data_IF_622939048029
#
_entry.id   IF_622939048029
#
_cell.length_a   1.000
_cell.length_b   1.000
_cell.length_c   1.000
_cell.angle_alpha   90.00
_cell.angle_beta   90.00
_cell.angle_gamma   90.00
#
_symmetry.space_group_name_H-M   'P 1'
#
loop_
_entity.id
_entity.type
_entity.pdbx_description
1 polymer ?
#
# COMPACT_ATOMS: atom_id res chain seq x y z
N UNK A 1 -6.61 47.63 4.34
CA UNK A 1 -6.72 46.88 3.84
C UNK A 1 -5.12 46.31 3.91
N UNK A 2 -3.92 46.63 4.17
CA UNK A 2 -2.10 46.13 4.32
C UNK A 2 -2.07 45.43 5.57
N UNK A 3 -3.11 46.57 6.49
CA UNK A 3 -2.85 45.35 7.98
C UNK A 3 -3.68 44.35 8.70
N UNK A 4 -4.53 44.36 7.19
CA UNK A 4 -5.51 43.00 7.23
C UNK A 4 -5.35 42.10 6.66
N UNK A 5 -4.12 42.09 5.85
CA UNK A 5 -3.69 41.28 5.00
C UNK A 5 -2.05 40.75 5.82
N UNK A 6 -1.19 41.53 6.45
CA UNK A 6 -0.54 41.10 7.63
C UNK A 6 -0.78 40.50 8.62
N UNK A 7 -2.18 40.91 9.26
CA UNK A 7 -3.12 39.84 10.13
C UNK A 7 -3.11 38.52 9.95
N UNK A 8 -3.85 38.41 8.50
CA UNK A 8 -4.07 37.31 7.98
C UNK A 8 -3.08 36.50 7.58
N UNK A 9 -1.86 36.51 6.69
CA UNK A 9 -0.56 36.04 6.65
C UNK A 9 0.22 35.72 8.30
N UNK A 10 -0.15 36.60 9.34
CA UNK A 10 0.41 36.16 10.53
C UNK A 10 -0.69 35.14 11.31
N UNK A 11 -2.11 35.04 10.75
CA UNK A 11 -2.48 34.18 11.60
C UNK A 11 -2.46 32.82 10.77
N UNK A 12 -2.52 32.29 9.62
CA UNK A 12 -1.60 31.77 8.23
C UNK A 12 -1.18 31.12 9.16
N UNK A 13 0.43 31.60 9.79
CA UNK A 13 1.75 31.30 10.10
C UNK A 13 1.40 30.60 11.33
N UNK A 14 0.41 30.87 12.15
CA UNK A 14 0.22 30.38 13.39
C UNK A 14 -0.23 28.68 13.98
N UNK A 15 -0.16 28.27 12.57
CA UNK A 15 0.55 26.39 12.87
C UNK A 15 1.31 26.04 13.54
N UNK A 16 1.79 24.79 13.88
CA UNK A 16 2.73 24.27 14.64
C UNK A 16 4.19 24.21 13.68
N UNK A 17 3.55 23.75 12.85
CA UNK A 17 4.65 23.04 11.60
C UNK A 17 5.18 24.86 10.73
N UNK A 18 4.76 25.63 10.64
CA UNK A 18 4.69 26.73 10.27
C UNK A 18 6.07 27.37 11.17
N UNK A 19 5.90 26.88 12.04
CA UNK A 19 6.85 28.17 13.42
C UNK A 19 7.69 26.93 13.53
N UNK A 20 7.90 25.54 13.19
CA UNK A 20 9.21 24.86 13.14
C UNK A 20 10.19 25.27 12.34
N UNK A 21 9.48 25.05 10.79
CA UNK A 21 9.98 25.72 9.63
C UNK A 21 10.49 26.73 10.08
N UNK A 22 9.99 27.99 10.63
CA UNK A 22 10.98 29.36 10.52
C UNK A 22 12.05 29.10 11.63
N UNK A 23 11.90 28.73 12.75
CA UNK A 23 12.80 28.15 13.76
C UNK A 23 14.24 27.50 13.12
N UNK A 24 14.18 26.81 11.80
CA UNK A 24 15.26 25.89 11.34
C UNK A 24 14.95 25.91 9.80
N UNK A 25 15.12 27.17 9.49
CA UNK A 25 14.53 27.91 8.25
C UNK A 25 15.71 27.81 7.58
N UNK A 26 16.82 27.91 7.80
CA UNK A 26 18.42 27.98 7.43
C UNK A 26 18.80 26.09 7.30
N UNK A 27 18.53 25.34 7.75
CA UNK A 27 18.94 24.12 7.73
C UNK A 27 17.76 23.29 6.93
N UNK A 28 16.42 23.60 6.85
CA UNK A 28 15.40 23.21 5.66
C UNK A 28 15.75 23.70 4.38
N UNK A 29 16.11 25.15 4.54
CA UNK A 29 16.47 25.92 2.82
C UNK A 29 17.78 25.05 2.36
N UNK A 30 18.91 24.30 3.35
CA UNK A 30 19.40 24.14 2.77
C UNK A 30 19.49 22.51 1.97
N UNK A 31 18.73 21.59 3.05
CA UNK A 31 17.67 20.59 2.96
C UNK A 31 17.52 20.39 1.22
N UNK A 32 16.26 21.30 1.14
CA UNK A 32 15.48 21.65 -0.02
C UNK A 32 16.58 21.87 -1.05
N UNK A 33 17.98 22.47 -1.05
CA UNK A 33 18.72 23.25 -2.26
C UNK A 33 19.36 21.71 -2.42
N UNK A 34 20.02 20.80 -1.19
CA UNK A 34 20.68 19.97 -1.56
C UNK A 34 19.95 18.77 -2.42
N UNK A 35 18.96 18.61 -2.50
CA UNK A 35 17.78 17.94 -2.99
C UNK A 35 17.46 18.11 -4.43
N UNK A 36 17.02 19.81 -4.60
CA UNK A 36 17.01 19.85 -5.94
C UNK A 36 18.22 20.02 -6.45
N UNK A 37 19.79 20.08 -6.21
CA UNK A 37 20.90 19.97 -6.87
C UNK A 37 20.59 18.26 -7.47
N UNK A 38 20.36 17.46 -6.67
CA UNK A 38 20.23 16.09 -7.39
C UNK A 38 19.01 16.02 -8.13
N UNK A 39 18.45 16.96 -8.22
CA UNK A 39 16.79 16.69 -8.90
C UNK A 39 16.13 18.04 -9.40
N UNK A 40 17.49 18.32 -10.67
CA UNK A 40 16.73 19.79 -11.09
C UNK A 40 15.26 20.21 -11.23
N UNK A 41 14.37 19.10 -11.46
CA UNK A 41 12.74 19.28 -11.95
C UNK A 41 12.10 19.28 -10.75
N UNK A 42 12.46 19.27 -9.49
CA UNK A 42 11.99 19.08 -8.07
C UNK A 42 11.85 20.90 -7.78
N UNK A 43 10.42 20.74 -8.05
CA UNK A 43 9.62 22.05 -8.01
C UNK A 43 8.87 22.46 -6.88
N UNK A 44 9.48 23.92 -6.29
CA UNK A 44 9.21 24.22 -4.99
C UNK A 44 7.97 25.12 -4.45
N UNK A 45 7.39 25.27 -6.00
CA UNK A 45 5.58 25.58 -5.34
C UNK A 45 4.68 24.46 -5.03
N UNK A 46 5.25 23.04 -5.67
CA UNK A 46 4.57 22.10 -5.55
C UNK A 46 4.61 21.60 -3.92
N UNK A 47 6.43 21.44 -3.82
CA UNK A 47 6.58 21.03 -2.36
C UNK A 47 5.90 22.21 -1.44
N UNK A 48 5.97 23.36 -1.14
CA UNK A 48 5.62 24.28 -0.47
C UNK A 48 3.77 24.03 -0.42
N UNK A 49 3.16 23.71 -1.69
CA UNK A 49 2.13 23.23 -1.45
C UNK A 49 1.45 21.90 -0.35
N UNK A 50 2.73 21.22 -1.16
CA UNK A 50 2.55 19.82 0.34
C UNK A 50 2.72 19.70 1.64
N UNK A 51 3.25 20.83 1.79
CA UNK A 51 3.20 21.29 3.03
C UNK A 51 2.49 21.86 3.91
N UNK A 52 1.80 23.03 3.21
CA UNK A 52 0.64 23.68 3.45
C UNK A 52 -1.25 22.67 3.72
N UNK A 53 -0.84 21.62 2.84
CA UNK A 53 -2.04 21.30 2.36
C UNK A 53 -2.24 19.85 3.61
N UNK A 54 -1.13 19.10 3.22
CA UNK A 54 -1.30 17.70 3.58
C UNK A 54 0.09 17.69 4.98
N UNK A 55 0.98 18.16 5.05
CA UNK A 55 1.67 18.31 6.85
C UNK A 55 1.21 18.65 7.72
N UNK A 56 1.37 20.19 7.48
CA UNK A 56 0.88 21.21 8.43
C UNK A 56 -1.05 21.12 9.05
N UNK A 57 -2.04 20.54 8.72
CA UNK A 57 -3.05 20.00 8.93
C UNK A 57 -2.94 18.59 9.90
N UNK A 58 -1.95 17.73 9.45
CA UNK A 58 -1.13 16.48 10.20
C UNK A 58 -0.76 17.10 11.84
N UNK A 59 0.69 17.47 11.31
CA UNK A 59 0.92 18.51 12.34
C UNK A 59 0.28 19.04 13.77
N UNK A 60 -1.09 19.91 13.16
CA UNK A 60 -1.82 20.62 14.12
C UNK A 60 -2.46 19.30 14.77
N UNK A 61 -3.00 18.07 14.20
CA UNK A 61 -3.36 17.83 14.58
C UNK A 61 -2.60 16.66 15.96
N UNK A 62 -1.48 16.48 15.28
CA UNK A 62 -0.46 15.74 16.36
C UNK A 62 -0.09 16.14 17.34
N UNK A 63 -0.07 17.52 17.34
CA UNK A 63 0.21 18.36 18.40
C UNK A 63 -0.60 19.38 19.45
N UNK A 64 -2.10 18.85 19.31
CA UNK A 64 -3.18 19.05 19.59
C UNK A 64 -2.92 19.30 21.54
N UNK A 65 -2.53 18.27 21.86
CA UNK A 65 -2.32 17.41 22.99
C UNK A 65 -1.13 17.81 23.78
N UNK A 66 -0.17 17.88 22.83
CA UNK A 66 1.28 18.21 23.34
C UNK A 66 2.27 19.27 22.51
N UNK A 67 2.34 20.38 22.74
CA UNK A 67 2.76 21.00 21.93
C UNK A 67 4.71 21.73 22.95
N UNK A 68 5.17 20.66 22.85
CA UNK A 68 6.56 20.78 23.32
C UNK A 68 7.18 20.96 22.50
N UNK A 69 8.16 21.31 22.11
CA UNK A 69 9.04 22.17 21.16
C UNK A 69 9.96 20.87 20.81
N UNK A 70 10.34 19.84 20.90
CA UNK A 70 11.10 18.64 21.13
C UNK A 70 10.05 17.76 20.21
N UNK A 71 8.69 17.43 20.15
CA UNK A 71 7.83 16.97 19.60
C UNK A 71 7.28 17.48 18.15
N UNK A 72 7.19 18.47 18.46
CA UNK A 72 7.07 19.65 17.18
C UNK A 72 8.50 19.48 16.23
N UNK A 73 9.63 19.71 16.68
CA UNK A 73 10.59 19.48 15.86
C UNK A 73 10.05 18.35 15.36
N UNK A 74 10.34 17.33 15.99
CA UNK A 74 10.30 15.44 15.13
C UNK A 74 9.53 15.65 14.50
N UNK A 75 8.20 15.98 14.49
CA UNK A 75 7.00 15.78 14.02
C UNK A 75 7.55 16.75 12.65
N UNK A 76 7.49 17.69 12.52
CA UNK A 76 8.36 18.60 11.60
C UNK A 76 9.36 18.35 10.32
N UNK A 77 10.20 18.20 11.06
CA UNK A 77 11.32 17.59 10.31
C UNK A 77 10.94 16.04 9.39
N UNK A 78 10.20 14.85 10.33
CA UNK A 78 9.91 13.58 9.57
C UNK A 78 8.62 14.45 9.01
N UNK A 79 7.68 15.21 8.47
CA UNK A 79 6.77 15.40 8.16
C UNK A 79 7.57 15.95 6.58
N UNK A 80 8.48 16.93 6.72
CA UNK A 80 9.03 18.13 6.00
C UNK A 80 9.95 16.64 4.87
N UNK A 81 10.40 15.61 5.38
CA UNK A 81 11.04 14.59 4.75
C UNK A 81 10.19 13.75 3.86
N UNK A 82 9.50 13.48 4.72
CA UNK A 82 8.00 12.79 4.50
C UNK A 82 7.33 13.35 2.46
N UNK A 83 6.87 14.52 3.12
CA UNK A 83 6.41 15.30 1.57
C UNK A 83 7.93 15.59 0.45
N UNK A 84 8.98 16.06 1.09
CA UNK A 84 9.85 15.89 0.00
C UNK A 84 10.37 14.68 -0.58
N UNK A 85 10.32 13.47 -0.52
CA UNK A 85 10.61 12.09 -0.70
C UNK A 85 8.89 11.34 -1.87
N UNK A 86 7.77 12.01 -1.44
CA UNK A 86 7.02 11.95 -2.25
C UNK A 86 6.96 12.99 -3.65
N UNK A 87 7.36 13.88 -3.35
CA UNK A 87 7.85 15.02 -4.42
C UNK A 87 8.79 13.96 -5.06
N UNK A 88 9.72 13.98 -5.15
CA UNK A 88 11.21 12.76 -5.40
C UNK A 88 10.63 11.70 -6.11
N UNK A 89 9.25 11.14 -5.36
CA UNK A 89 8.99 10.15 -6.29
C UNK A 89 7.41 10.51 -7.12
N UNK A 90 7.45 11.77 -7.32
CA UNK A 90 7.00 12.77 -9.03
C UNK A 90 5.39 12.53 -8.10
N UNK A 91 5.17 12.53 -6.69
CA UNK A 91 3.24 12.65 -6.29
C UNK A 91 3.24 13.73 -5.56
N UNK A 92 3.43 15.33 -5.56
CA UNK A 92 3.35 16.45 -5.63
C UNK A 92 1.54 16.41 -4.72
N UNK A 93 2.14 17.94 -4.22
CA UNK A 93 0.20 18.22 -4.10
C UNK A 93 -0.93 18.46 -4.75
N UNK A 94 -1.79 18.07 -5.11
CA UNK A 94 -2.61 18.37 -5.87
C UNK A 94 -4.20 18.05 -5.12
N UNK A 95 -5.93 19.22 -4.80
CA UNK A 95 -6.52 18.25 -4.50
C UNK A 95 -7.21 17.23 -4.94
N UNK A 96 -6.79 16.75 -6.29
CA UNK A 96 -7.61 15.86 -7.15
C UNK A 96 -6.15 15.32 -7.36
N UNK A 97 -4.80 14.66 -6.93
CA UNK A 97 -4.12 14.16 -7.17
C UNK A 97 -4.40 12.82 -6.53
N UNK A 98 -3.48 11.98 -7.03
CA UNK A 98 -3.39 11.01 -6.64
C UNK A 98 -3.61 10.17 -5.23
N UNK A 99 -2.60 10.80 -4.65
CA UNK A 99 -2.78 11.37 -2.83
C UNK A 99 -4.04 11.40 -1.99
N UNK A 100 -4.42 12.46 -2.47
CA UNK A 100 -5.39 13.67 -1.94
C UNK A 100 -6.29 12.46 -0.63
N UNK A 101 -7.06 11.14 -1.55
CA UNK A 101 -8.06 10.08 -0.77
C UNK A 101 -7.23 9.90 0.52
N UNK A 102 -5.35 9.23 0.33
CA UNK A 102 -4.89 8.95 1.30
C UNK A 102 -4.56 9.60 2.64
N UNK A 103 -4.36 10.83 2.11
CA UNK A 103 -4.32 11.99 3.26
C UNK A 103 -5.33 12.35 3.71
N UNK A 104 -6.28 12.81 3.35
CA UNK A 104 -7.62 12.74 3.82
C UNK A 104 -8.14 12.33 5.07
N UNK A 105 -7.89 11.04 4.61
CA UNK A 105 -8.00 9.78 5.39
C UNK A 105 -7.19 9.91 6.38
N UNK A 106 -6.19 10.43 6.74
CA UNK A 106 -4.80 10.44 7.30
C UNK A 106 -4.95 11.52 8.27
N UNK A 107 -5.67 12.56 8.04
CA UNK A 107 -6.23 13.53 8.20
C UNK A 107 -7.39 13.36 9.54
N UNK A 108 -8.38 12.80 9.11
CA UNK A 108 -9.36 12.40 10.09
C UNK A 108 -9.05 11.56 10.98
N UNK A 109 -8.31 10.66 10.75
CA UNK A 109 -7.70 9.60 11.81
C UNK A 109 -6.76 10.17 12.18
N UNK A 110 -6.11 11.41 12.49
CA UNK A 110 -4.54 11.48 12.98
C UNK A 110 -4.52 11.17 14.34
N UNK A 111 -5.28 10.90 15.42
CA UNK A 111 -5.39 10.63 16.36
C UNK A 111 -5.01 9.20 16.73
N UNK A 112 -5.09 8.35 15.58
CA UNK A 112 -5.04 6.95 15.88
C UNK A 112 -3.60 6.64 15.25
N UNK A 113 -3.11 7.59 15.27
CA UNK A 113 -1.36 7.48 14.56
C UNK A 113 -0.47 8.08 15.56
N UNK A 114 -0.55 7.50 17.18
CA UNK A 114 0.20 8.14 18.03
C UNK A 114 1.76 7.60 18.24
N UNK A 115 1.53 6.10 18.03
CA UNK A 115 3.31 5.60 18.08
C UNK A 115 4.51 6.09 17.54
N UNK A 116 4.38 5.44 16.16
CA UNK A 116 5.54 6.21 15.21
C UNK A 116 4.92 7.34 14.06
N UNK A 117 3.80 8.00 14.12
CA UNK A 117 3.04 8.57 13.56
C UNK A 117 3.97 9.33 11.97
N UNK A 118 4.96 9.53 11.67
CA UNK A 118 5.31 10.10 10.39
C UNK A 118 5.67 8.66 9.90
N UNK A 119 6.51 7.45 10.62
CA UNK A 119 6.66 6.23 9.99
C UNK A 119 5.52 5.42 9.38
N UNK A 120 4.27 5.71 10.29
CA UNK A 120 3.58 4.71 9.89
C UNK A 120 2.47 5.48 8.79
N UNK A 121 2.55 6.39 8.42
CA UNK A 121 1.93 7.52 7.84
C UNK A 121 2.73 7.35 6.20
N UNK A 122 3.91 7.06 6.32
CA UNK A 122 4.77 6.95 5.22
C UNK A 122 4.73 5.48 4.51
N UNK A 123 4.24 4.67 5.34
CA UNK A 123 3.88 3.37 4.79
C UNK A 123 3.40 3.40 4.76
N UNK A 124 1.61 3.82 4.84
CA UNK A 124 0.46 3.66 4.72
C UNK A 124 0.00 4.46 3.21
N UNK A 125 0.77 5.85 3.16
CA UNK A 125 0.97 6.07 2.07
C UNK A 125 1.81 5.54 0.78
N UNK A 126 3.15 4.84 0.77
CA UNK A 126 3.51 3.55 0.48
C UNK A 126 2.61 2.36 -0.01
N UNK A 127 1.72 2.37 0.77
CA UNK A 127 0.62 1.00 1.04
C UNK A 127 -0.05 1.59 -0.37
N UNK A 128 -1.02 2.68 -0.28
CA UNK A 128 -1.65 3.12 -1.30
C UNK A 128 -1.10 3.64 -2.56
N UNK A 129 0.29 4.20 -2.81
CA UNK A 129 1.16 4.48 -4.01
C UNK A 129 0.83 2.98 -4.58
N UNK A 130 1.01 2.07 -4.15
CA UNK A 130 1.76 0.54 -4.55
C UNK A 130 0.13 -0.05 -4.97
N UNK A 131 -1.21 0.23 -4.00
CA UNK A 131 -2.00 -0.22 -4.73
C UNK A 131 -2.45 0.38 -6.08
N UNK A 132 -2.35 1.45 -6.23
CA UNK A 132 -2.69 2.36 -7.36
C UNK A 132 -2.35 2.21 -8.22
N UNK A 133 -0.69 1.57 -8.07
CA UNK A 133 0.14 1.19 -9.34
C UNK A 133 -0.65 -0.38 -9.80
N UNK A 134 -1.59 -0.60 -9.32
CA UNK A 134 -2.16 -2.44 -9.67
C UNK A 134 -3.41 -2.77 -10.56
N UNK A 135 -3.40 -2.72 -11.81
CA UNK A 135 -4.45 -3.00 -12.20
C UNK A 135 -5.79 -3.26 -11.81
N UNK A 136 -5.62 -4.51 -11.55
CA UNK A 136 -6.71 -5.50 -10.97
C UNK A 136 -6.72 -5.01 -9.46
N UNK A 137 -5.89 -3.94 -8.81
CA UNK A 137 -6.32 -3.70 -7.21
C UNK A 137 -7.26 -2.48 -7.18
N UNK A 138 -8.51 -2.73 -6.10
CA UNK A 138 -9.00 -1.87 -5.91
C UNK A 138 -8.91 -1.09 -4.57
N UNK A 139 -8.51 -0.12 -5.14
CA UNK A 139 -8.07 0.89 -4.14
C UNK A 139 -8.50 1.57 -2.94
N UNK A 140 -9.79 2.01 -4.02
CA UNK A 140 -11.54 2.69 -2.92
C UNK A 140 -11.48 1.60 -1.94
N UNK A 141 -11.45 0.37 -1.82
CA UNK A 141 -12.18 -0.70 -1.25
C UNK A 141 -11.12 -0.84 -0.48
N UNK A 142 -9.70 -0.78 -0.55
CA UNK A 142 -9.13 -0.70 0.39
C UNK A 142 -8.70 0.27 1.07
N UNK A 143 -9.03 1.59 0.67
CA UNK A 143 -9.18 2.91 1.44
C UNK A 143 -10.45 2.84 2.34
N UNK A 144 -11.40 2.59 1.84
CA UNK A 144 -12.64 2.35 3.14
C UNK A 144 -12.55 1.20 3.88
N UNK A 145 -11.66 0.50 4.16
CA UNK A 145 -11.36 -0.66 4.97
C UNK A 145 -10.35 -0.42 5.65
N UNK A 146 -9.56 0.77 5.25
CA UNK A 146 -8.33 1.45 6.20
C UNK A 146 -8.92 2.80 6.92
N UNK A 147 -9.96 3.21 6.34
CA UNK A 147 -10.61 4.26 7.11
C UNK A 147 -11.36 3.94 8.22
N UNK A 148 -11.76 2.34 7.99
CA UNK A 148 -12.82 1.37 9.42
C UNK A 148 -11.81 0.84 10.51
N UNK A 149 -10.38 0.56 9.67
CA UNK A 149 -9.20 0.05 10.54
C UNK A 149 -9.13 1.45 11.26
N UNK A 150 -8.51 2.24 11.04
CA UNK A 150 -8.36 3.59 11.83
C UNK A 150 -9.18 4.36 12.69
N UNK A 151 -10.65 4.24 12.58
CA UNK A 151 -11.76 4.51 13.29
C UNK A 151 -11.38 3.61 14.58
N UNK A 152 -11.50 2.24 14.62
CA UNK A 152 -11.68 1.38 15.19
C UNK A 152 -10.56 1.63 16.37
N UNK A 153 -8.96 1.77 15.99
CA UNK A 153 -7.86 2.01 16.34
C UNK A 153 -7.87 3.17 17.31
N UNK A 154 -9.05 4.24 16.79
CA UNK A 154 -8.96 5.65 17.30
C UNK A 154 -9.54 5.27 18.99
N UNK A 155 -10.53 4.35 18.95
CA UNK A 155 -11.46 3.69 20.12
C UNK A 155 -10.27 2.36 21.51
N UNK A 156 -8.93 2.86 20.66
CA UNK A 156 -7.77 1.83 21.46
C UNK A 156 -8.15 0.46 21.19
N UNK A 157 -8.53 0.16 19.79
CA UNK A 157 -8.24 -1.69 19.65
C UNK A 157 -6.93 -1.42 18.98
N UNK A 158 -5.96 -2.69 19.15
CA UNK A 158 -4.71 -2.85 18.31
C UNK A 158 -3.78 -1.92 18.02
N UNK A 159 -2.36 -2.47 18.08
CA UNK A 159 -1.43 -0.97 17.63
C UNK A 159 -0.77 -0.70 16.55
N UNK A 160 0.17 -0.61 16.45
CA UNK A 160 0.69 -0.19 14.80
C UNK A 160 1.63 -1.82 14.13
N UNK A 161 1.59 -2.52 15.08
CA UNK A 161 1.99 -3.38 14.20
C UNK A 161 1.06 -4.50 13.74
N UNK A 162 -0.47 -4.64 14.46
CA UNK A 162 -1.00 -5.24 14.11
C UNK A 162 -2.39 -4.38 13.10
N UNK A 163 -2.31 -3.06 13.21
CA UNK A 163 -2.61 -2.16 11.99
C UNK A 163 -2.10 -2.52 10.63
N UNK A 164 -0.61 -2.72 10.28
CA UNK A 164 0.20 -2.67 9.29
C UNK A 164 -0.09 -4.22 8.86
N UNK A 165 -0.68 -5.12 9.83
CA UNK A 165 -0.31 -6.81 9.46
C UNK A 165 -1.72 -6.65 8.76
N UNK A 166 -2.75 -6.00 9.54
CA UNK A 166 -4.53 -5.78 9.17
C UNK A 166 -4.36 -4.88 7.43
N UNK A 167 -4.06 -4.06 7.57
CA UNK A 167 -3.27 -3.12 5.78
C UNK A 167 -2.92 -4.32 4.97
N UNK A 168 -2.06 -5.03 5.36
CA UNK A 168 -1.86 -5.89 4.18
C UNK A 168 -2.79 -6.89 3.43
N UNK A 169 -3.39 -7.40 4.81
CA UNK A 169 -4.64 -8.30 4.61
C UNK A 169 -5.59 -7.40 3.50
N UNK A 170 -5.75 -6.38 3.87
CA UNK A 170 -7.10 -5.30 3.32
C UNK A 170 -6.13 -5.80 1.63
N UNK A 171 -5.48 -5.12 1.64
CA UNK A 171 -4.34 -5.04 0.34
C UNK A 171 -4.54 -6.78 -0.23
N UNK A 172 -4.16 -7.56 0.29
CA UNK A 172 -4.75 -9.23 -0.53
C UNK A 172 -6.23 -8.88 -0.69
N UNK A 173 -7.14 -8.94 -0.01
CA UNK A 173 -8.65 -8.67 -0.76
C UNK A 173 -8.66 -7.90 -1.45
N UNK A 174 -7.99 -6.59 -1.97
CA UNK A 174 -8.34 -5.64 -3.12
C UNK A 174 -7.30 -6.08 -3.94
N UNK A 175 -6.81 -7.71 -3.85
CA UNK A 175 -6.26 -8.06 -5.65
C UNK A 175 -4.72 -8.43 -5.61
N UNK A 176 -4.08 -7.58 -4.49
CA UNK A 176 -3.45 -8.39 -4.35
C UNK A 176 -2.57 -9.48 -3.94
N UNK A 177 -3.04 -10.47 -4.66
CA UNK A 177 -2.82 -11.93 -4.63
C UNK A 177 -1.34 -12.53 -4.09
N UNK A 178 -0.59 -12.07 -4.52
CA UNK A 178 1.23 -12.03 -4.01
C UNK A 178 1.05 -11.93 -2.27
N UNK A 179 0.28 -11.07 -1.78
CA UNK A 179 0.60 -10.83 -0.02
C UNK A 179 -0.12 -12.06 0.68
N UNK A 180 -0.86 -12.88 0.06
CA UNK A 180 -1.92 -14.11 0.62
C UNK A 180 -0.67 -15.38 1.81
N UNK A 181 0.62 -15.64 1.43
CA UNK A 181 1.46 -16.21 1.90
C UNK A 181 1.84 -15.58 3.06
N UNK A 182 2.34 -14.60 3.30
CA UNK A 182 2.68 -13.33 4.25
C UNK A 182 1.50 -12.81 4.97
N UNK A 183 0.80 -12.87 4.23
CA UNK A 183 -0.94 -12.01 5.41
C UNK A 183 -1.02 -13.36 6.24
N UNK A 184 -1.27 -14.38 5.59
CA UNK A 184 -1.89 -15.66 6.46
C UNK A 184 -0.90 -16.21 7.25
N UNK A 185 0.45 -15.66 7.20
CA UNK A 185 1.01 -16.02 8.66
C UNK A 185 1.23 -15.38 9.32
N UNK A 186 0.70 -13.76 9.16
CA UNK A 186 0.81 -12.92 10.72
C UNK A 186 -0.85 -12.62 11.11
N UNK A 187 -1.62 -13.12 10.31
CA UNK A 187 -3.04 -13.09 10.93
C UNK A 187 -3.15 -13.33 12.50
N UNK A 188 -2.56 -13.58 12.98
CA UNK A 188 -2.62 -14.22 14.12
C UNK A 188 -2.11 -13.02 14.99
N UNK A 189 -1.71 -12.08 14.14
CA UNK A 189 -1.61 -10.63 15.04
C UNK A 189 -2.41 -9.48 15.01
N UNK A 190 -3.21 -10.17 14.20
CA UNK A 190 -4.45 -9.20 14.06
C UNK A 190 -5.59 -9.28 15.12
N UNK A 191 -5.99 -8.26 15.63
CA UNK A 191 -6.83 -8.45 16.19
C UNK A 191 -8.37 -9.14 16.20
N UNK A 192 -9.08 -10.30 16.79
CA UNK A 192 -10.46 -10.91 16.30
C UNK A 192 -11.04 -9.95 15.72
N UNK A 193 -11.29 -8.76 16.61
CA UNK A 193 -12.27 -7.84 16.80
C UNK A 193 -12.40 -7.04 15.42
N UNK A 194 -11.28 -6.95 14.59
CA UNK A 194 -11.26 -6.23 13.35
C UNK A 194 -11.80 -7.29 12.14
N UNK A 195 -11.60 -8.80 12.53
CA UNK A 195 -11.47 -9.65 11.20
C UNK A 195 -12.99 -9.20 10.50
N UNK A 196 -14.21 -8.92 11.18
CA UNK A 196 -15.24 -8.51 10.19
C UNK A 196 -15.20 -7.29 9.27
N UNK A 197 -14.51 -6.66 9.65
CA UNK A 197 -14.25 -5.10 8.90
C UNK A 197 -12.74 -5.41 7.85
N UNK A 198 -12.32 -6.53 7.74
CA UNK A 198 -11.10 -6.89 7.12
C UNK A 198 -11.82 -7.89 5.95
N UNK A 199 -12.71 -8.79 6.55
CA UNK A 199 -13.23 -9.87 5.64
C UNK A 199 -14.82 -9.61 5.52
N UNK A 200 -15.00 -10.04 4.04
CA UNK A 200 -16.06 -10.60 3.94
C UNK A 200 -17.70 -11.38 4.80
N UNK A 201 -17.35 -11.08 6.36
CA UNK A 201 -17.64 -11.75 7.79
C UNK A 201 -18.62 -11.35 7.94
N UNK A 202 -19.28 -11.61 8.90
CA UNK A 202 -20.08 -11.09 10.06
C UNK A 202 -19.83 -10.81 11.72
N UNK A 203 -18.77 -12.31 11.85
CA UNK A 203 -18.22 -11.82 13.23
C UNK A 203 -16.32 -12.40 13.11
N UNK A 204 -16.23 -12.39 14.19
CA UNK A 204 -14.78 -12.67 14.16
C UNK A 204 -14.24 -14.77 14.30
N UNK A 205 -15.35 -15.10 14.79
CA UNK A 205 -15.08 -16.39 14.34
C UNK A 205 -15.13 -17.32 13.30
N UNK A 206 -16.64 -16.55 12.42
CA UNK A 206 -16.51 -16.98 11.02
C UNK A 206 -15.27 -16.33 10.10
N UNK A 207 -14.58 -14.93 10.31
CA UNK A 207 -13.28 -14.76 9.98
C UNK A 207 -12.31 -15.19 10.02
N UNK A 208 -12.13 -15.79 11.21
CA UNK A 208 -11.27 -17.16 11.46
C UNK A 208 -11.40 -18.70 10.68
N UNK A 209 -12.51 -18.82 10.45
CA UNK A 209 -12.92 -20.05 10.17
C UNK A 209 -12.47 -19.77 8.78
N UNK A 210 -12.56 -18.86 8.10
CA UNK A 210 -12.26 -18.73 6.36
C UNK A 210 -11.37 -18.22 6.10
N UNK A 211 -10.26 -17.86 7.23
CA UNK A 211 -8.79 -18.01 6.96
C UNK A 211 -8.25 -18.96 7.04
N UNK A 212 -8.46 -19.96 7.66
CA UNK A 212 -8.48 -21.72 7.95
C UNK A 212 -8.44 -22.36 6.63
N UNK A 213 -10.00 -22.23 6.16
CA UNK A 213 -10.09 -22.62 4.56
C UNK A 213 -9.06 -21.89 3.57
N UNK A 214 -9.03 -20.71 3.49
CA UNK A 214 -7.96 -19.85 2.75
C UNK A 214 -6.55 -19.97 2.74
N UNK A 215 -5.77 -21.05 4.09
CA UNK A 215 -4.90 -21.22 3.83
C UNK A 215 -4.62 -22.82 3.65
N UNK A 216 -5.66 -23.51 3.47
CA UNK A 216 -6.06 -24.96 3.03
C UNK A 216 -6.26 -24.64 1.61
N UNK A 217 -7.16 -23.81 1.34
CA UNK A 217 -7.34 -23.48 -0.38
C UNK A 217 -7.45 -22.37 -0.89
N UNK A 218 -6.76 -21.65 -1.68
CA UNK A 218 -6.58 -20.00 -2.06
C UNK A 218 -8.23 -19.93 -2.73
N UNK A 219 -8.93 -20.64 -3.32
CA UNK A 219 -10.06 -20.45 -3.67
C UNK A 219 -11.29 -20.27 -2.63
N UNK A 220 -10.50 -20.92 -1.38
CA UNK A 220 -12.30 -21.68 -0.75
C UNK A 220 -13.02 -20.04 -0.49
N UNK A 221 -14.52 -20.33 -0.50
CA UNK A 221 -15.46 -19.50 -0.13
C UNK A 221 -16.66 -19.74 0.66
N UNK A 222 -17.31 -19.24 1.21
CA UNK A 222 -18.37 -19.67 1.93
C UNK A 222 -19.81 -19.78 0.94
N UNK A 223 -19.71 -19.33 -0.25
CA UNK A 223 -20.54 -19.80 -1.12
C UNK A 223 -20.23 -21.59 -1.86
N UNK A 224 -21.33 -21.96 -1.86
CA UNK A 224 -21.13 -23.50 -2.27
C UNK A 224 -20.20 -23.30 -3.84
N UNK A 225 -19.70 -24.41 -3.74
CA UNK A 225 -18.89 -24.60 -5.10
C UNK A 225 -19.24 -24.97 -6.27
N UNK A 226 -18.99 -23.84 -6.98
CA UNK A 226 -19.68 -23.78 -8.57
C UNK A 226 -19.14 -25.37 -9.26
N UNK A 227 -20.41 -26.31 -10.05
CA UNK A 227 -21.05 -27.30 -9.73
C UNK A 227 -20.08 -27.72 -11.07
N UNK A 228 -19.68 -26.91 -11.85
CA UNK A 228 -19.03 -26.46 -13.13
C UNK A 228 -17.59 -25.96 -13.18
N UNK A 229 -16.59 -25.83 -14.23
CA UNK A 229 -15.37 -25.47 -14.10
C UNK A 229 -15.90 -23.89 -14.67
N UNK A 230 -15.14 -23.07 -13.82
CA UNK A 230 -15.53 -21.61 -14.59
C UNK A 230 -14.62 -20.57 -14.83
N UNK A 231 -14.38 -20.03 -15.96
CA UNK A 231 -13.39 -18.77 -15.76
C UNK A 231 -13.64 -17.85 -14.78
N UNK A 232 -12.79 -17.36 -13.48
CA UNK A 232 -12.79 -15.82 -12.78
C UNK A 232 -12.20 -15.31 -13.51
N UNK A 233 -11.24 -15.54 -14.13
CA UNK A 233 -10.46 -14.18 -14.47
C UNK A 233 -9.15 -14.36 -15.50
N UNK A 234 -8.77 -13.56 -16.26
CA UNK A 234 -7.38 -13.80 -17.38
C UNK A 234 -6.48 -12.99 -16.87
N UNK A 235 -5.02 -13.32 -16.57
CA UNK A 235 -4.06 -12.26 -16.20
C UNK A 235 -3.24 -12.76 -17.59
N UNK A 236 -1.96 -11.82 -17.66
CA UNK A 236 -1.02 -11.52 -18.67
C UNK A 236 -1.09 -10.65 -19.54
N UNK A 237 -0.56 -10.88 -21.00
CA UNK A 237 -0.95 -10.16 -22.11
C UNK A 237 0.29 -9.75 -22.19
N UNK A 238 0.89 -8.71 -23.83
CA UNK A 238 1.52 -8.48 -24.54
C UNK A 238 2.14 -6.92 -24.12
N UNK A 239 3.45 -7.21 -24.11
CA UNK A 239 4.06 -5.42 -24.12
C UNK A 239 3.72 -4.89 -25.09
N UNK A 240 3.14 -3.41 -24.38
CA UNK A 240 1.98 -2.64 -25.48
C UNK A 240 1.19 -2.69 -25.77
N UNK A 241 0.27 -3.98 -25.23
CA UNK A 241 -0.81 -3.97 -24.79
C UNK A 241 -1.51 -4.01 -23.39
N UNK A 242 -0.70 -3.47 -22.64
CA UNK A 242 -0.97 -3.32 -21.21
C UNK A 242 -0.50 -4.99 -20.39
N UNK A 243 0.73 -5.54 -20.74
CA UNK A 243 0.85 -7.15 -20.41
C UNK A 243 2.52 -6.71 -20.32
N UNK A 244 2.30 -7.67 -19.52
CA UNK A 244 4.47 -7.72 -19.56
C UNK A 244 5.25 -8.71 -20.17
N UNK A 245 4.79 -9.44 -21.22
CA UNK A 245 5.44 -10.62 -21.66
C UNK A 245 5.54 -9.76 -23.54
N UNK A 246 6.66 -9.76 -23.79
CA UNK A 246 7.12 -9.22 -25.22
C UNK A 246 6.72 -10.69 -26.32
N UNK A 247 6.52 -11.94 -25.76
CA UNK A 247 5.94 -12.93 -26.77
C UNK A 247 4.87 -13.84 -25.70
N UNK A 248 5.04 -15.16 -26.35
CA UNK A 248 3.91 -16.05 -25.61
C UNK A 248 5.28 -16.26 -24.39
N UNK A 249 4.81 -16.47 -23.31
CA UNK A 249 6.05 -16.91 -22.18
C UNK A 249 5.73 -18.69 -22.48
N UNK A 250 6.57 -19.14 -21.84
CA UNK A 250 6.51 -20.75 -21.65
C UNK A 250 5.89 -20.47 -19.92
N UNK A 251 5.71 -21.71 -19.85
CA UNK A 251 4.79 -22.19 -18.34
C UNK A 251 5.37 -23.17 -18.10
N UNK A 252 5.56 -23.59 -16.91
CA UNK A 252 6.21 -24.68 -16.25
C UNK A 252 5.67 -24.43 -14.58
N UNK A 253 5.31 -25.53 -14.22
CA UNK A 253 4.67 -26.05 -12.92
C UNK A 253 5.73 -26.57 -11.83
N UNK A 254 6.11 -25.32 -11.17
CA UNK A 254 7.17 -26.14 -10.11
C UNK A 254 6.96 -26.03 -8.44
N UNK A 255 6.72 -26.76 -7.47
CA UNK A 255 6.21 -26.57 -6.28
C UNK A 255 5.10 -26.23 -5.89
N UNK A 256 4.15 -26.78 -7.22
CA UNK A 256 2.75 -26.07 -7.01
C UNK A 256 2.47 -24.37 -7.59
N UNK A 257 3.69 -24.01 -8.04
CA UNK A 257 3.23 -22.46 -8.57
C UNK A 257 3.60 -22.55 -9.98
N UNK A 258 2.79 -21.78 -10.84
CA UNK A 258 3.01 -22.03 -12.58
C UNK A 258 3.97 -20.41 -12.19
N UNK A 259 5.12 -20.72 -13.23
CA UNK A 259 6.20 -19.98 -13.50
C UNK A 259 6.00 -19.73 -14.72
N UNK A 260 6.59 -18.43 -15.23
CA UNK A 260 5.87 -17.75 -16.91
C UNK A 260 7.43 -17.29 -17.54
N UNK A 261 8.14 -17.40 -18.02
CA UNK A 261 9.05 -16.87 -19.00
C UNK A 261 9.01 -16.29 -20.21
N UNK A 262 9.26 -15.54 -21.01
CA UNK A 262 9.33 -15.21 -22.24
C UNK A 262 10.83 -15.07 -22.26
N UNK A 263 11.74 -15.50 -24.22
CA UNK A 263 13.00 -15.57 -23.96
C UNK A 263 13.76 -14.64 -23.40
N UNK A 264 12.96 -13.20 -23.37
CA UNK A 264 14.40 -12.06 -23.39
C UNK A 264 13.80 -11.60 -21.70
N UNK A 265 12.83 -11.71 -20.69
CA UNK A 265 12.11 -11.48 -19.96
C UNK A 265 12.59 -12.17 -18.51
N UNK A 266 12.27 -11.68 -17.35
CA UNK A 266 12.74 -12.31 -15.87
C UNK A 266 11.79 -13.11 -15.99
N UNK A 267 12.37 -14.31 -14.87
CA UNK A 267 11.27 -15.45 -14.08
C UNK A 267 10.15 -14.38 -13.50
N UNK A 268 8.89 -15.04 -13.71
CA UNK A 268 7.95 -14.51 -12.90
C UNK A 268 7.10 -15.78 -12.46
N UNK A 269 5.91 -15.40 -11.44
CA UNK A 269 5.50 -16.43 -10.96
C UNK A 269 4.37 -15.90 -10.76
N UNK A 270 3.18 -17.13 -11.25
CA UNK A 270 2.03 -16.95 -10.91
C UNK A 270 1.06 -16.68 -9.73
N UNK A 271 1.12 -15.62 -9.19
CA UNK A 271 0.16 -15.65 -7.69
C UNK A 271 -1.47 -15.32 -8.34
N UNK A 272 -2.24 -16.74 -7.84
CA UNK A 272 -3.64 -16.52 -7.85
C UNK A 272 -4.58 -17.04 -6.65
N UNK A 273 -5.55 -16.60 -6.48
CA UNK A 273 -6.41 -16.94 -5.49
C UNK A 273 -8.03 -15.75 -5.67
N UNK A 274 -8.68 -16.11 -4.74
CA UNK A 274 -9.92 -15.61 -5.01
C UNK A 274 -10.61 -13.81 -4.80
N UNK A 275 -9.00 -13.32 -4.60
CA UNK A 275 -8.98 -11.81 -4.86
C UNK A 275 -8.37 -10.95 -6.16
N UNK A 276 -7.47 -11.90 -6.40
CA UNK A 276 -6.77 -11.60 -7.64
C UNK A 276 -6.10 -12.68 -8.56
N UNK A 277 -5.17 -12.28 -9.51
CA UNK A 277 -4.71 -13.17 -10.67
C UNK A 277 -3.11 -11.87 -11.02
N UNK A 278 -2.34 -12.43 -10.18
CA UNK A 278 -0.87 -11.32 -11.37
C UNK A 278 0.56 -12.11 -11.31
N UNK A 279 0.83 -11.81 -12.07
CA UNK A 279 2.63 -12.51 -12.30
C UNK A 279 3.28 -11.55 -11.76
N UNK A 280 4.17 -12.06 -10.91
CA UNK A 280 5.38 -11.28 -9.96
C UNK A 280 6.81 -11.91 -10.84
N UNK A 281 7.64 -10.55 -10.89
CA UNK A 281 9.01 -11.06 -10.46
C UNK A 281 9.53 -11.81 -9.40
N UNK A 282 9.84 -12.43 -9.89
CA UNK A 282 10.64 -13.61 -8.65
C UNK A 282 12.16 -14.15 -8.84
N UNK A 283 12.89 -13.88 -7.99
CA UNK A 283 14.78 -14.11 -7.88
C UNK A 283 14.93 -16.15 -7.67
N UNK A 284 15.73 -16.25 -8.63
CA UNK A 284 16.31 -17.73 -8.67
C UNK A 284 16.32 -17.99 -7.40
N UNK A 285 16.31 -17.37 -5.91
CA UNK A 285 16.63 -17.46 -4.42
C UNK A 285 15.39 -18.05 -4.02
N UNK A 286 14.24 -17.02 -4.68
CA UNK A 286 13.35 -17.41 -4.06
C UNK A 286 12.27 -18.47 -5.16
N UNK A 287 12.78 -19.14 -6.13
CA UNK A 287 12.14 -20.53 -6.68
C UNK A 287 12.81 -21.51 -5.92
N UNK A 288 14.20 -20.96 -5.33
CA UNK A 288 14.87 -22.46 -4.84
C UNK A 288 14.53 -22.60 -2.84
N UNK A 289 13.81 -21.22 -2.68
CA UNK A 289 13.29 -21.84 -1.64
C UNK A 289 12.06 -22.18 -1.57
N UNK A 290 11.19 -22.54 -2.70
CA UNK A 290 10.20 -23.39 -3.14
C UNK A 290 10.45 -24.50 -3.46
N UNK A 291 11.99 -24.74 -4.06
CA UNK A 291 12.42 -25.70 -4.78
C UNK A 291 13.59 -26.81 -3.89
N UNK A 292 13.53 -26.55 -2.30
CA UNK A 292 13.91 -27.34 -1.57
C UNK A 292 13.16 -28.88 -1.46
N UNK A 293 11.98 -29.09 -2.22
CA UNK A 293 11.20 -29.73 -2.08
C UNK A 293 11.06 -30.71 -3.13
N UNK A 294 12.09 -31.15 -4.26
CA UNK A 294 12.41 -31.90 -5.53
C UNK A 294 12.12 -31.52 -7.08
N UNK A 295 13.04 -32.39 -7.62
CA UNK A 295 13.55 -31.36 -9.03
C UNK A 295 12.73 -31.89 -9.97
N UNK A 296 12.49 -30.99 -10.94
CA UNK A 296 12.79 -31.21 -12.57
C UNK A 296 11.53 -30.44 -13.37
N UNK A 297 11.82 -29.25 -13.58
CA UNK A 297 11.26 -28.21 -14.72
C UNK A 297 10.81 -28.89 -16.02
N UNK A 298 9.20 -29.65 -15.55
CA UNK A 298 8.44 -30.45 -16.93
C UNK A 298 7.65 -28.92 -17.74
N UNK A 299 7.85 -28.54 -18.24
CA UNK A 299 7.15 -28.15 -19.55
C UNK A 299 5.41 -28.48 -19.42
N UNK A 300 4.63 -27.63 -19.15
CA UNK A 300 3.07 -27.60 -18.92
C UNK A 300 2.97 -28.15 -20.61
N UNK A 301 3.29 -29.23 -21.41
CA UNK A 301 3.39 -29.60 -22.66
C UNK A 301 2.07 -29.18 -23.32
N UNK A 302 1.31 -28.61 -24.22
CA UNK A 302 0.59 -28.51 -24.78
C UNK A 302 -0.68 -29.38 -24.50
N UNK A 303 -1.71 -29.89 -23.90
CA UNK A 303 -2.35 -30.74 -23.76
C UNK A 303 -3.92 -30.64 -24.66
N UNK A 304 -4.16 -29.61 -25.48
CA UNK A 304 -5.13 -29.00 -26.45
C UNK A 304 -5.47 -29.26 -27.61
N UNK A 305 -4.19 -29.90 -28.38
CA UNK A 305 -4.43 -30.66 -29.61
C UNK A 305 -4.78 -32.28 -29.79
N UNK A 306 -5.16 -33.02 -29.04
CA UNK A 306 -4.99 -34.45 -29.20
C UNK A 306 -6.50 -35.03 -28.93
N UNK A 307 -7.35 -33.86 -29.16
CA UNK A 307 -9.32 -34.48 -28.99
C UNK A 307 -9.09 -33.93 -30.16
N UNK A 308 -8.92 -34.60 -31.53
CA UNK A 308 -9.67 -34.69 -32.99
C UNK A 308 -10.31 -35.50 -33.25
N UNK A 309 -12.25 -35.20 -33.53
CA UNK A 309 -12.86 -36.50 -33.45
C UNK A 309 -14.13 -35.98 -33.07
#
# INVERSE_FOLDING_TARGET
MAQQQDQLEEQAAAGPLPHVLLRRREHYNQRFRMVRALRPGLDGAAFACSLNEWAAPLAAAWLADDTSSERADQLGEGLYELCLALLQAGHAASTDGVMAPIWGCLHRHAAALQGDPVGLTGRLCNAWLYLNAQPEARPADWLSGLDSLLQARGRGEGDDAALLDAVQLLAWRCGVARFRHAVLQRVANIPPSWLPRLLPVSTAEAGQRLLERLRADPWASDDAAPATLREVGRVGGFRGLGGSFVELPEVVLLDGRLLLQDRQGPLQALYADRFGARPALVTARSVRQASAWGAALRPIADHAHRAGL
#
